data_IF_003437789151
#
_entry.id   IF_003437789151
#
_cell.length_a   1.000
_cell.length_b   1.000
_cell.length_c   1.000
_cell.angle_alpha   90.00
_cell.angle_beta   90.00
_cell.angle_gamma   90.00
#
_symmetry.space_group_name_H-M   'P 1'
#
loop_
_entity.id
_entity.type
_entity.pdbx_description
1 polymer ?
#
# COMPACT_ATOMS: atom_id res chain seq x y z
N UNK A 1 -7.69 9.05 23.71
CA UNK A 1 -6.96 9.60 22.27
C UNK A 1 -5.77 10.46 22.57
N UNK A 2 -4.56 10.25 22.66
CA UNK A 2 -3.36 11.14 23.20
C UNK A 2 -2.59 12.19 21.94
N UNK A 3 -3.42 13.04 22.46
CA UNK A 3 -2.90 14.34 21.27
C UNK A 3 -2.16 15.40 22.22
N UNK A 4 -1.02 15.78 21.72
CA UNK A 4 0.06 16.42 22.02
C UNK A 4 -0.37 17.96 21.18
N UNK A 5 0.01 18.86 21.90
CA UNK A 5 1.02 20.29 21.13
C UNK A 5 2.13 20.74 21.35
N UNK A 6 2.70 21.16 20.52
CA UNK A 6 4.19 21.79 20.27
C UNK A 6 4.32 23.14 19.85
N UNK A 7 4.23 23.97 21.00
CA UNK A 7 4.55 25.75 20.71
C UNK A 7 6.13 26.07 20.63
N UNK A 8 6.72 26.52 19.08
CA UNK A 8 7.55 27.10 19.47
C UNK A 8 8.25 28.50 19.62
N UNK A 9 8.78 28.56 20.78
CA UNK A 9 9.11 29.52 21.78
C UNK A 9 10.04 30.78 20.50
N UNK A 10 11.34 30.11 20.01
CA UNK A 10 11.27 30.99 19.02
C UNK A 10 11.86 30.88 17.70
N UNK A 11 12.37 32.17 17.15
CA UNK A 11 12.72 32.23 15.44
C UNK A 11 13.53 30.85 15.28
N UNK A 12 14.62 30.53 15.49
CA UNK A 12 15.58 29.36 15.29
C UNK A 12 14.69 28.25 15.47
N UNK A 13 13.61 27.81 15.90
CA UNK A 13 13.23 26.55 16.36
C UNK A 13 13.64 25.68 16.88
N UNK A 14 14.45 26.32 18.42
CA UNK A 14 15.05 25.44 18.85
C UNK A 14 14.72 24.69 20.09
N UNK A 15 14.33 25.80 20.73
CA UNK A 15 13.11 25.66 21.98
C UNK A 15 11.17 25.59 21.65
N UNK A 16 11.23 24.85 22.70
CA UNK A 16 10.13 24.71 22.22
C UNK A 16 9.24 24.17 23.82
N UNK A 17 7.88 23.93 24.06
CA UNK A 17 6.71 23.47 24.69
C UNK A 17 6.00 22.53 24.61
N UNK A 18 6.03 21.49 24.58
CA UNK A 18 4.93 20.36 24.32
C UNK A 18 4.15 20.54 25.65
N UNK A 19 2.84 20.21 25.19
CA UNK A 19 1.81 19.82 26.02
C UNK A 19 1.29 18.56 25.76
N UNK A 20 0.57 17.67 26.49
CA UNK A 20 -0.01 16.52 26.35
C UNK A 20 -0.79 16.52 27.16
N UNK A 21 -2.04 16.38 26.05
CA UNK A 21 -3.49 16.20 26.54
C UNK A 21 -4.06 14.44 26.44
N UNK A 22 -4.99 14.31 26.89
CA UNK A 22 -5.90 12.91 27.49
C UNK A 22 -7.40 13.32 27.11
N UNK A 23 -7.99 12.77 26.43
CA UNK A 23 -9.32 12.83 26.39
C UNK A 23 -9.96 14.33 26.66
N UNK A 24 -9.60 15.05 25.91
CA UNK A 24 -9.10 17.30 26.24
C UNK A 24 -8.61 17.36 27.58
N UNK A 25 -7.79 16.62 28.45
CA UNK A 25 -7.82 16.96 29.87
C UNK A 25 -5.96 16.90 29.74
N UNK A 26 -5.50 18.46 29.69
CA UNK A 26 -4.20 19.27 29.94
C UNK A 26 -3.27 18.45 31.08
N UNK A 27 -2.60 16.98 30.93
CA UNK A 27 -2.20 15.67 31.66
C UNK A 27 -0.15 16.15 32.14
N UNK A 28 0.23 16.77 31.11
CA UNK A 28 1.67 17.69 31.30
C UNK A 28 2.22 18.43 30.43
N UNK A 29 2.76 19.32 30.59
CA UNK A 29 3.41 20.59 29.72
C UNK A 29 5.15 20.30 30.66
N UNK A 30 5.88 20.44 29.26
CA UNK A 30 7.06 20.53 29.27
C UNK A 30 8.28 21.32 28.45
N UNK A 31 8.89 21.95 28.78
CA UNK A 31 9.52 22.63 27.68
C UNK A 31 10.58 22.13 27.51
N UNK A 32 11.17 21.79 26.47
CA UNK A 32 12.27 21.03 25.84
C UNK A 32 12.80 21.59 24.51
N UNK A 33 13.79 21.33 23.92
CA UNK A 33 14.61 21.70 22.88
C UNK A 33 14.30 20.00 21.76
N UNK A 34 14.11 20.85 20.78
CA UNK A 34 13.73 19.82 19.39
C UNK A 34 14.36 18.54 18.99
N UNK A 35 15.61 18.96 19.39
CA UNK A 35 16.93 17.43 19.66
C UNK A 35 15.99 16.41 20.52
N UNK A 36 15.51 17.01 21.33
CA UNK A 36 15.09 16.24 22.81
C UNK A 36 13.62 15.67 22.37
N UNK A 37 12.74 16.32 21.52
CA UNK A 37 11.50 16.01 21.06
C UNK A 37 10.99 14.36 21.18
N UNK A 38 11.62 13.67 20.12
CA UNK A 38 11.47 12.29 20.06
C UNK A 38 11.28 11.38 21.39
N UNK A 39 12.28 11.96 22.36
CA UNK A 39 12.22 11.04 23.91
C UNK A 39 11.10 11.18 24.70
N UNK A 40 10.42 12.62 24.49
CA UNK A 40 9.17 13.27 25.31
C UNK A 40 7.85 13.16 24.58
N UNK A 41 7.70 12.62 23.38
CA UNK A 41 6.60 12.24 22.48
C UNK A 41 6.32 10.68 22.95
N UNK A 42 5.02 10.54 22.97
CA UNK A 42 4.46 9.37 23.35
C UNK A 42 4.30 8.54 21.74
N UNK A 43 4.64 7.35 21.41
CA UNK A 43 4.22 6.56 20.36
C UNK A 43 2.87 6.38 19.81
N UNK A 44 2.34 7.15 18.62
CA UNK A 44 0.95 7.24 18.13
C UNK A 44 0.26 8.13 18.66
N UNK A 45 0.60 9.55 18.38
CA UNK A 45 0.30 10.34 19.34
C UNK A 45 -0.18 11.31 17.88
N UNK A 46 -1.31 11.96 17.79
CA UNK A 46 -1.55 12.89 16.79
C UNK A 46 -0.88 14.42 17.52
N UNK A 47 0.03 15.02 16.89
CA UNK A 47 0.73 16.51 17.38
C UNK A 47 0.31 17.59 16.64
N UNK A 48 0.10 19.02 16.86
CA UNK A 48 -0.86 19.79 16.39
C UNK A 48 0.90 20.90 17.00
N UNK A 49 1.66 21.24 15.62
CA UNK A 49 2.90 21.98 16.07
C UNK A 49 2.51 23.79 15.48
N UNK A 50 2.72 25.07 16.39
CA UNK A 50 2.78 25.68 16.02
C UNK A 50 4.16 26.48 15.98
N UNK A 51 4.20 27.35 14.63
CA UNK A 51 5.15 27.77 14.54
C UNK A 51 5.00 29.14 14.63
N UNK A 52 5.78 30.27 15.19
CA UNK A 52 5.99 31.56 15.45
C UNK A 52 5.34 32.53 13.73
N UNK A 53 3.94 32.87 14.49
CA UNK A 53 3.51 33.83 13.06
C UNK A 53 4.47 34.94 12.20
N UNK A 54 5.66 35.38 13.09
CA UNK A 54 6.13 35.82 12.26
C UNK A 54 6.90 35.45 10.71
N UNK A 55 7.04 34.50 10.75
CA UNK A 55 8.09 33.09 9.54
C UNK A 55 6.55 33.10 8.63
N UNK A 56 5.78 33.32 8.47
CA UNK A 56 4.47 33.36 7.49
C UNK A 56 4.16 34.74 6.80
N UNK A 57 4.01 34.82 5.77
CA UNK A 57 2.73 35.81 5.30
C UNK A 57 1.41 35.46 5.29
N UNK A 58 0.84 36.30 4.76
CA UNK A 58 -0.98 36.07 4.47
C UNK A 58 -1.14 37.30 3.54
N UNK A 59 -2.09 36.67 2.57
CA UNK A 59 -2.86 37.80 1.71
C UNK A 59 -4.25 36.69 1.76
N UNK A 60 -5.26 37.55 1.87
CA UNK A 60 -6.68 37.73 1.48
C UNK A 60 -6.74 37.58 0.22
N UNK A 61 -7.52 36.35 -0.75
CA UNK A 61 -7.82 36.73 -2.26
C UNK A 61 -9.58 36.24 -2.54
N UNK A 62 -9.54 37.25 -3.62
CA UNK A 62 -11.09 36.85 -3.90
C UNK A 62 -11.12 35.81 -4.87
N UNK A 63 -11.81 35.06 -4.26
CA UNK A 63 -12.41 34.04 -4.81
C UNK A 63 -13.38 34.12 -5.82
N UNK A 64 -12.98 34.13 -7.17
CA UNK A 64 -13.82 33.75 -8.12
C UNK A 64 -14.13 32.63 -8.46
N UNK A 65 -15.10 32.55 -8.70
CA UNK A 65 -15.35 30.85 -8.42
C UNK A 65 -15.91 31.03 -9.78
N UNK A 66 -14.86 29.67 -10.67
CA UNK A 66 -14.66 29.01 -11.69
C UNK A 66 -13.22 28.90 -11.89
N UNK A 67 -12.10 29.68 -11.44
CA UNK A 67 -11.05 29.23 -11.75
C UNK A 67 -10.57 28.05 -11.19
N UNK A 68 -9.43 27.41 -11.99
CA UNK A 68 -9.36 25.96 -11.61
C UNK A 68 -7.81 26.18 -10.86
N UNK A 69 -7.37 25.79 -9.39
CA UNK A 69 -6.64 25.51 -8.56
C UNK A 69 -4.82 26.58 -9.06
N UNK A 70 -4.82 25.85 -10.18
CA UNK A 70 -3.38 26.53 -11.01
C UNK A 70 -3.57 28.09 -11.35
N UNK A 71 -4.98 28.17 -12.14
CA UNK A 71 -5.15 29.40 -12.32
C UNK A 71 -5.57 30.51 -11.01
N UNK A 72 -5.79 30.29 -10.29
CA UNK A 72 -5.96 30.69 -9.00
C UNK A 72 -4.42 31.10 -7.93
N UNK A 73 -3.80 29.93 -8.22
CA UNK A 73 -2.30 30.17 -7.62
C UNK A 73 -1.42 31.38 -8.64
N UNK A 74 -1.29 30.84 -9.47
CA UNK A 74 -1.07 32.33 -10.58
C UNK A 74 -1.34 33.72 -9.90
N UNK A 75 -2.63 33.75 -10.39
CA UNK A 75 -3.31 35.35 -10.46
C UNK A 75 -3.19 35.74 -8.90
N UNK A 76 -2.83 35.18 -7.42
CA UNK A 76 -2.55 35.70 -6.16
C UNK A 76 -1.48 35.67 -6.22
N UNK A 77 -0.47 35.07 -6.73
CA UNK A 77 1.50 35.16 -6.95
C UNK A 77 1.20 36.48 -7.68
N UNK A 78 0.59 36.61 -8.30
CA UNK A 78 0.65 38.24 -9.24
C UNK A 78 0.44 39.50 -8.69
N UNK A 79 -0.66 39.20 -7.61
CA UNK A 79 -1.48 40.25 -6.89
C UNK A 79 0.02 40.76 -5.62
N UNK A 80 0.33 39.32 -5.05
CA UNK A 80 1.20 39.56 -3.94
C UNK A 80 2.76 40.13 -4.00
N UNK A 81 3.21 39.83 -5.60
CA UNK A 81 4.31 40.09 -5.81
C UNK A 81 5.06 41.65 -6.01
N UNK A 82 4.24 42.34 -6.14
CA UNK A 82 4.82 43.90 -5.60
C UNK A 82 5.05 44.12 -4.05
N UNK A 83 4.02 42.96 -3.32
CA UNK A 83 4.33 43.34 -1.77
C UNK A 83 4.73 42.31 -1.04
N UNK A 84 5.60 41.54 -1.05
CA UNK A 84 7.11 40.59 -1.08
C UNK A 84 8.31 40.92 -1.51
N UNK A 85 8.93 41.19 -0.46
CA UNK A 85 9.60 42.02 -0.24
C UNK A 85 11.33 40.21 -0.96
N UNK A 86 10.96 39.17 -0.64
CA UNK A 86 11.63 37.89 -1.37
C UNK A 86 11.45 37.60 -2.47
N UNK A 87 12.04 36.60 -2.82
CA UNK A 87 11.91 35.86 -4.27
C UNK A 87 10.94 35.07 -4.13
N UNK A 88 10.03 35.18 -5.12
CA UNK A 88 8.67 34.09 -4.70
C UNK A 88 9.12 32.70 -5.27
N UNK A 89 10.39 32.74 -5.58
CA UNK A 89 10.58 30.91 -6.32
C UNK A 89 11.38 30.60 -4.65
N UNK A 90 11.46 31.34 -3.94
CA UNK A 90 12.24 31.14 -2.51
C UNK A 90 11.46 30.69 -1.47
N UNK A 91 9.75 30.99 -2.23
CA UNK A 91 8.62 30.82 -1.12
C UNK A 91 7.76 29.45 -1.09
N UNK A 92 7.25 28.66 -0.26
CA UNK A 92 6.14 27.98 -0.53
C UNK A 92 4.60 28.56 -0.06
N UNK A 93 3.64 28.61 -0.69
CA UNK A 93 2.63 28.62 -0.68
C UNK A 93 1.83 28.20 -0.98
N UNK A 94 0.57 28.41 0.24
CA UNK A 94 -0.66 27.12 0.67
C UNK A 94 -1.64 28.55 0.52
N UNK A 95 -2.64 27.74 0.11
CA UNK A 95 -3.90 28.23 0.06
C UNK A 95 -5.57 27.40 0.91
N UNK A 96 -6.37 28.08 1.52
CA UNK A 96 -7.33 27.98 2.13
C UNK A 96 -8.62 28.49 1.14
N UNK A 97 -9.17 27.81 0.93
CA UNK A 97 -10.22 28.38 -0.15
C UNK A 97 -11.59 28.49 1.06
N UNK A 98 -11.80 27.88 1.74
CA UNK A 98 -12.79 28.33 2.69
C UNK A 98 -12.73 29.88 3.66
N UNK A 99 -11.09 29.83 3.94
CA UNK A 99 -10.97 30.98 4.31
C UNK A 99 -10.17 31.93 3.34
N UNK A 100 -10.57 31.85 2.51
CA UNK A 100 -9.98 32.90 1.33
C UNK A 100 -8.37 33.37 1.16
N UNK A 101 -7.52 32.59 1.75
CA UNK A 101 -6.63 33.31 2.34
C UNK A 101 -5.30 32.25 1.95
N UNK A 102 -4.03 32.77 1.48
CA UNK A 102 -3.32 32.59 0.51
C UNK A 102 -2.42 32.60 2.49
N UNK A 103 -1.06 31.69 2.44
CA UNK A 103 -0.14 32.12 3.12
C UNK A 103 1.09 31.75 2.58
N UNK A 104 2.53 31.98 3.03
CA UNK A 104 3.37 31.65 2.50
C UNK A 104 4.50 31.52 3.35
N UNK A 105 5.42 30.48 3.71
CA UNK A 105 6.77 30.75 3.97
C UNK A 105 8.01 30.32 3.40
N UNK A 106 8.99 30.61 3.71
CA UNK A 106 10.39 30.25 3.23
C UNK A 106 10.52 28.87 3.15
N UNK A 107 11.12 28.57 1.75
CA UNK A 107 10.92 26.90 1.47
C UNK A 107 12.37 26.58 1.82
N UNK A 108 13.37 26.90 2.13
CA UNK A 108 14.74 26.48 3.10
C UNK A 108 14.31 25.91 4.48
N UNK A 109 13.51 26.75 4.64
CA UNK A 109 12.98 27.04 6.63
C UNK A 109 11.86 25.83 6.70
N UNK A 110 10.90 26.12 5.96
CA UNK A 110 10.03 24.54 5.53
C UNK A 110 10.40 23.56 5.23
N UNK A 111 11.43 23.11 4.14
CA UNK A 111 12.43 21.60 4.61
C UNK A 111 12.74 21.66 5.39
N UNK A 112 13.78 22.62 6.10
CA UNK A 112 14.59 22.44 7.58
C UNK A 112 13.10 21.50 8.34
N UNK A 113 12.50 22.17 8.84
CA UNK A 113 11.40 21.69 9.64
C UNK A 113 10.33 20.61 8.79
N UNK A 114 10.40 20.16 8.09
CA UNK A 114 9.94 18.62 7.05
C UNK A 114 10.80 17.66 7.51
N UNK A 115 12.00 18.09 7.30
CA UNK A 115 13.24 16.86 7.76
C UNK A 115 13.23 16.55 8.78
N UNK A 116 13.43 17.86 9.92
CA UNK A 116 13.21 16.73 11.14
C UNK A 116 11.93 16.22 11.40
N UNK A 117 10.70 16.69 11.27
CA UNK A 117 9.46 15.73 11.79
C UNK A 117 9.45 14.97 11.06
N UNK A 118 9.62 14.73 9.92
CA UNK A 118 9.80 13.19 9.28
C UNK A 118 10.72 12.13 10.19
N UNK A 119 11.44 12.36 11.14
CA UNK A 119 12.31 11.28 11.91
C UNK A 119 11.79 10.82 12.80
N UNK A 120 10.35 11.41 13.18
CA UNK A 120 9.89 11.57 14.32
C UNK A 120 8.39 10.43 13.69
N UNK A 121 8.44 9.29 14.75
CA UNK A 121 6.90 8.82 14.99
C UNK A 121 5.56 9.90 15.49
N UNK A 122 4.56 9.58 14.78
CA UNK A 122 3.17 10.48 15.25
C UNK A 122 2.95 10.98 13.80
N UNK A 123 1.38 11.28 13.71
CA UNK A 123 0.69 11.94 12.90
C UNK A 123 1.01 14.00 13.30
N UNK A 124 1.69 14.69 12.25
CA UNK A 124 2.14 16.20 12.57
C UNK A 124 1.02 16.88 11.36
N UNK A 125 0.54 18.02 12.03
CA UNK A 125 -0.12 18.93 11.50
C UNK A 125 0.81 20.38 11.91
N UNK A 126 1.04 20.85 11.43
CA UNK A 126 2.18 21.92 11.48
C UNK A 126 1.27 23.32 11.47
N UNK A 127 1.00 24.13 11.80
CA UNK A 127 0.50 25.41 11.58
C UNK A 127 0.94 26.93 12.02
N UNK A 128 0.43 27.80 11.67
CA UNK A 128 1.16 29.29 12.44
C UNK A 128 0.25 29.58 13.74
N UNK A 129 1.20 29.92 14.64
CA UNK A 129 0.78 30.47 16.53
C UNK A 129 -0.32 30.75 16.40
N UNK A 130 -0.74 31.46 15.78
CA UNK A 130 -1.66 32.64 15.98
C UNK A 130 -3.43 32.18 15.68
N UNK A 131 -3.15 30.45 14.93
CA UNK A 131 -4.23 30.02 14.64
C UNK A 131 -4.38 28.98 16.30
N UNK A 132 -3.55 29.28 16.97
CA UNK A 132 -3.90 28.56 18.12
C UNK A 132 -5.20 29.83 19.20
N UNK A 133 -5.39 30.98 18.52
CA UNK A 133 -6.30 31.77 18.84
C UNK A 133 -7.57 32.07 18.12
N UNK A 134 -7.41 31.37 16.96
CA UNK A 134 -8.69 31.32 15.87
C UNK A 134 -9.93 31.55 16.28
N UNK A 135 -10.76 32.43 15.88
CA UNK A 135 -12.23 32.54 16.72
C UNK A 135 -12.40 33.87 15.70
N UNK A 136 -13.77 34.01 15.34
CA UNK A 136 -14.92 34.84 14.77
C UNK A 136 -13.97 36.19 15.53
N UNK A 137 -13.83 36.53 16.39
CA UNK A 137 -13.15 37.99 16.85
C UNK A 137 -12.03 37.91 17.09
N UNK A 138 -10.95 38.90 16.98
CA UNK A 138 -9.18 39.08 16.80
C UNK A 138 -9.20 38.59 18.60
N UNK A 139 -8.15 38.11 18.37
CA UNK A 139 -7.72 37.75 19.54
C UNK A 139 -5.93 38.18 19.65
N UNK A 140 -5.64 38.12 21.05
CA UNK A 140 -4.23 38.48 21.71
C UNK A 140 -4.11 37.69 22.07
N UNK A 141 -2.45 36.87 21.97
CA UNK A 141 -1.98 36.38 23.11
C UNK A 141 -0.57 36.88 23.64
N UNK A 142 -0.29 37.44 24.83
CA UNK A 142 1.10 37.94 25.62
C UNK A 142 1.60 36.32 25.79
N UNK A 143 2.60 36.81 25.92
CA UNK A 143 3.83 35.45 26.37
C UNK A 143 5.03 36.30 27.13
N UNK A 144 5.47 35.60 27.78
CA UNK A 144 7.24 35.63 28.15
C UNK A 144 8.22 36.48 27.12
N UNK A 145 8.04 35.69 25.91
CA UNK A 145 8.40 36.49 24.50
C UNK A 145 8.28 37.82 23.75
N UNK A 146 6.51 37.87 23.76
CA UNK A 146 5.64 39.07 23.00
C UNK A 146 4.59 39.13 23.14
N UNK A 147 3.93 38.89 21.85
CA UNK A 147 2.38 38.81 21.60
C UNK A 147 2.27 37.98 20.03
N UNK A 148 1.03 37.24 20.43
CA UNK A 148 0.67 36.73 19.33
C UNK A 148 -0.73 37.41 18.59
N UNK A 149 -0.94 37.88 17.69
CA UNK A 149 -2.56 38.18 17.19
C UNK A 149 -3.15 37.77 16.45
N UNK A 150 -4.45 36.89 16.58
CA UNK A 150 -5.37 36.38 15.57
C UNK A 150 -6.66 37.61 15.07
N UNK A 151 -6.42 37.78 13.60
CA UNK A 151 -7.44 38.44 13.01
C UNK A 151 -8.89 38.24 13.14
N UNK A 152 -9.20 37.13 12.97
CA UNK A 152 -10.55 36.05 13.48
C UNK A 152 -10.66 36.05 11.49
N UNK A 153 -9.96 36.30 10.61
CA UNK A 153 -10.15 35.84 8.83
C UNK A 153 -8.96 35.07 8.96
N UNK A 154 -8.04 34.39 9.52
CA UNK A 154 -7.50 32.73 9.62
C UNK A 154 -6.28 33.79 9.02
N UNK A 155 -5.83 34.80 8.87
CA UNK A 155 -4.54 36.02 9.30
C UNK A 155 -4.32 35.76 10.55
N UNK A 156 -2.82 36.59 11.09
CA UNK A 156 -2.09 36.93 12.39
C UNK A 156 -0.76 37.05 11.98
N UNK A 157 -0.40 37.68 13.04
CA UNK A 157 1.16 38.23 13.16
C UNK A 157 1.52 38.01 14.68
N UNK A 158 2.71 37.67 14.82
CA UNK A 158 3.42 37.83 16.04
C UNK A 158 4.85 38.65 15.94
N UNK A 159 5.14 39.19 17.34
CA UNK A 159 6.05 39.91 17.64
C UNK A 159 7.09 40.10 18.48
N UNK A 160 7.96 40.52 19.17
CA UNK A 160 8.48 41.15 20.19
C UNK A 160 7.87 42.45 21.25
N UNK A 161 7.91 42.24 22.51
CA UNK A 161 6.81 43.78 23.23
C UNK A 161 7.51 45.00 22.74
N UNK A 162 8.49 45.17 22.22
CA UNK A 162 9.12 46.11 21.66
C UNK A 162 8.64 46.54 20.35
N UNK A 163 7.78 46.02 19.28
CA UNK A 163 7.45 46.12 18.42
C UNK A 163 5.78 46.29 18.51
N UNK A 164 5.61 45.60 19.51
CA UNK A 164 3.92 46.19 20.37
C UNK A 164 3.24 47.60 19.91
N UNK A 165 3.73 48.62 20.78
CA UNK A 165 3.10 50.01 20.41
C UNK A 165 3.10 50.29 19.01
N UNK A 166 3.79 50.28 17.89
CA UNK A 166 4.03 50.66 16.73
C UNK A 166 3.18 49.47 16.08
N UNK A 167 2.70 48.18 16.06
CA UNK A 167 2.01 47.58 15.50
C UNK A 167 0.43 47.95 16.06
N UNK A 168 -0.02 47.94 16.99
CA UNK A 168 -0.93 48.44 17.56
C UNK A 168 -1.79 49.73 17.24
N UNK A 169 -0.85 50.89 17.28
CA UNK A 169 -1.32 51.99 16.55
C UNK A 169 -1.71 51.61 15.06
N UNK A 170 -1.08 51.31 13.92
CA UNK A 170 -1.02 50.71 12.74
C UNK A 170 -2.93 50.08 13.28
N UNK A 171 -2.97 49.20 13.74
CA UNK A 171 -3.95 48.51 13.86
C UNK A 171 -5.39 48.84 13.94
N UNK A 172 -4.69 50.38 15.12
CA UNK A 172 -6.35 51.39 15.32
C UNK A 172 -6.54 52.24 14.98
N UNK A 173 -5.45 52.43 13.41
CA UNK A 173 -5.60 53.75 12.54
C UNK A 173 -6.29 52.67 11.39
N UNK A 174 -6.18 51.27 11.17
CA UNK A 174 -7.06 50.81 10.43
C UNK A 174 -8.26 50.60 10.57
N UNK A 175 -9.04 50.80 11.91
CA UNK A 175 -10.48 50.63 12.27
C UNK A 175 -10.34 49.23 12.89
N UNK A 176 -9.51 48.53 13.54
CA UNK A 176 -9.34 47.61 14.27
C UNK A 176 -10.38 48.00 15.25
N UNK A 177 -11.03 47.40 15.71
CA UNK A 177 -12.16 47.74 16.72
C UNK A 177 -11.60 47.56 18.21
N UNK A 178 -11.44 48.28 19.14
CA UNK A 178 -10.61 47.24 20.29
C UNK A 178 -11.55 46.93 21.28
N UNK A 179 -12.69 47.15 20.78
CA UNK A 179 -13.68 46.70 22.14
C UNK A 179 -14.08 45.01 21.66
N UNK A 180 -13.73 44.61 20.44
CA UNK A 180 -13.74 43.18 20.30
C UNK A 180 -12.72 42.81 20.26
N UNK A 181 -11.18 42.69 20.68
CA UNK A 181 -10.23 41.75 20.96
C UNK A 181 -10.12 41.45 22.47
N UNK A 182 -10.00 40.04 22.46
CA UNK A 182 -9.94 39.34 23.69
C UNK A 182 -8.25 39.06 23.60
N UNK A 183 -8.16 39.13 24.89
CA UNK A 183 -6.54 38.84 25.85
C UNK A 183 -6.54 37.87 26.46
N UNK A 184 -5.41 37.45 26.00
CA UNK A 184 -5.03 35.71 26.58
C UNK A 184 -3.67 36.22 27.18
N UNK A 185 -3.07 35.23 28.40
CA UNK A 185 -1.82 35.36 28.86
C UNK A 185 -1.42 33.58 29.04
N UNK A 186 -0.13 33.45 29.09
CA UNK A 186 0.02 32.26 29.20
C UNK A 186 0.63 31.91 30.43
N UNK A 187 0.77 33.19 31.28
CA UNK A 187 0.83 32.89 32.87
C UNK A 187 0.27 33.80 33.47
N UNK A 188 0.07 33.84 34.67
CA UNK A 188 -0.41 34.92 35.85
C UNK A 188 0.30 36.01 35.87
N UNK A 189 1.68 36.18 35.81
CA UNK A 189 2.90 36.64 35.73
C UNK A 189 3.26 37.53 34.80
N UNK A 190 2.85 37.13 33.64
CA UNK A 190 3.29 37.83 32.06
C UNK A 190 2.56 39.21 32.04
N UNK A 191 3.03 40.24 31.96
CA UNK A 191 2.61 41.30 31.87
C UNK A 191 1.61 41.78 30.84
N UNK A 192 0.67 42.33 31.10
CA UNK A 192 -0.38 42.68 29.72
C UNK A 192 -0.16 44.43 29.59
N UNK A 193 -0.21 44.38 28.17
CA UNK A 193 -0.36 46.37 28.21
C UNK A 193 -1.59 46.84 28.31
N UNK A 194 -1.08 48.28 29.65
CA UNK A 194 -2.17 48.92 30.28
C UNK A 194 -3.43 49.45 29.22
N UNK A 195 -3.33 49.16 28.70
CA UNK A 195 -4.73 49.80 27.23
C UNK A 195 -5.35 48.65 27.14
N UNK A 196 -4.92 47.33 27.42
CA UNK A 196 -5.89 45.61 27.58
C UNK A 196 -6.28 45.47 28.94
N UNK A 197 -5.76 46.26 30.21
CA UNK A 197 -5.80 45.94 31.25
C UNK A 197 -7.24 46.14 32.35
N UNK A 198 -7.67 47.23 31.56
CA UNK A 198 -9.21 47.78 32.43
C UNK A 198 -10.25 47.30 31.54
N UNK A 199 -10.37 46.73 30.02
CA UNK A 199 -11.10 46.58 28.95
C UNK A 199 -11.79 45.36 28.86
N UNK A 200 -10.69 44.74 28.53
CA UNK A 200 -11.14 43.05 28.39
C UNK A 200 -10.72 41.89 29.52
N UNK A 201 -11.81 40.70 29.08
CA UNK A 201 -11.32 39.37 30.54
C UNK A 201 -10.46 38.70 29.59
N UNK A 202 -8.81 38.81 30.73
CA UNK A 202 -7.87 38.23 30.40
C UNK A 202 -8.74 36.64 30.73
N UNK A 203 -7.95 35.46 29.83
CA UNK A 203 -8.05 34.35 30.11
C UNK A 203 -6.72 33.85 29.62
N UNK A 204 -6.86 32.12 30.73
CA UNK A 204 -5.50 31.78 30.38
C UNK A 204 -5.84 30.82 29.19
N UNK A 205 -4.55 31.00 28.48
CA UNK A 205 -4.05 30.16 27.17
C UNK A 205 -4.42 28.55 27.58
N UNK A 206 -4.45 28.06 28.44
CA UNK A 206 -4.70 26.09 28.60
C UNK A 206 -6.14 26.33 28.60
N UNK A 207 -7.22 27.43 28.60
CA UNK A 207 -8.83 27.05 27.97
C UNK A 207 -8.42 27.02 26.80
N UNK A 208 -7.68 27.74 26.15
CA UNK A 208 -7.56 27.82 24.77
C UNK A 208 -7.31 26.68 23.83
N UNK A 209 -6.47 26.07 24.56
CA UNK A 209 -5.86 24.93 23.46
C UNK A 209 -6.81 23.97 24.30
N UNK A 210 -7.60 23.92 24.64
CA UNK A 210 -8.93 22.65 25.01
C UNK A 210 -10.21 23.21 23.41
N UNK A 211 -10.13 24.46 23.73
CA UNK A 211 -11.11 24.75 22.39
C UNK A 211 -10.69 25.04 21.26
N UNK A 212 -8.85 24.94 20.75
CA UNK A 212 -8.72 24.36 19.41
C UNK A 212 -9.05 23.23 18.91
N UNK A 213 -9.09 21.58 19.94
CA UNK A 213 -8.50 20.92 20.01
C UNK A 213 -10.26 20.45 19.18
N UNK A 214 -11.10 21.22 19.73
CA UNK A 214 -12.58 20.98 18.84
C UNK A 214 -12.69 21.95 17.53
N UNK A 215 -11.38 22.86 17.03
CA UNK A 215 -12.25 23.46 16.12
C UNK A 215 -10.77 23.03 14.94
N UNK A 216 -9.99 21.85 15.67
CA UNK A 216 -9.19 21.49 14.36
C UNK A 216 -9.10 21.08 13.26
N UNK A 217 -10.46 20.68 12.71
CA UNK A 217 -11.42 20.03 11.61
C UNK A 217 -11.21 21.39 10.45
N UNK A 218 -11.14 22.90 10.70
CA UNK A 218 -11.53 23.77 10.39
C UNK A 218 -10.45 24.45 9.49
N UNK A 219 -9.31 23.67 9.39
CA UNK A 219 -8.52 24.28 8.59
C UNK A 219 -7.97 23.23 7.49
N UNK A 220 -8.07 23.82 6.48
CA UNK A 220 -8.00 23.09 4.74
C UNK A 220 -5.92 22.95 5.06
N UNK A 221 -5.28 23.69 5.08
CA UNK A 221 -3.84 23.24 4.86
C UNK A 221 -3.10 22.73 5.89
N UNK A 222 -2.02 22.28 5.95
CA UNK A 222 -1.19 22.04 6.68
C UNK A 222 0.27 21.69 6.10
N UNK A 223 1.07 22.12 6.94
CA UNK A 223 2.59 22.60 6.22
C UNK A 223 3.53 21.10 6.31
N UNK A 224 3.36 20.65 7.13
CA UNK A 224 3.73 19.46 7.13
C UNK A 224 3.77 18.67 5.99
N UNK A 225 4.58 18.13 5.21
CA UNK A 225 4.68 17.27 4.04
C UNK A 225 5.01 16.07 4.41
N UNK A 226 4.70 14.75 5.02
CA UNK A 226 5.60 13.79 5.12
C UNK A 226 6.11 13.14 3.56
N UNK A 227 6.90 12.97 3.69
CA UNK A 227 7.87 12.26 2.72
C UNK A 227 7.81 10.63 2.90
N UNK A 228 7.37 9.98 1.98
CA UNK A 228 7.09 8.88 2.04
C UNK A 228 8.94 8.04 2.17
N UNK A 229 9.50 7.80 3.78
CA UNK A 229 10.18 6.93 4.06
C UNK A 229 10.06 5.42 4.57
N UNK A 230 10.71 4.47 4.15
CA UNK A 230 10.86 3.14 4.05
C UNK A 230 10.81 2.93 5.80
N UNK A 231 11.72 3.47 6.31
CA UNK A 231 11.51 3.58 8.03
C UNK A 231 10.34 4.24 8.56
N UNK A 232 9.84 4.99 8.01
CA UNK A 232 8.81 5.79 8.86
C UNK A 232 7.29 4.39 8.59
N UNK A 233 7.40 3.61 7.41
CA UNK A 233 6.44 2.93 6.90
C UNK A 233 6.87 1.59 7.88
N UNK A 234 7.96 1.13 8.35
CA UNK A 234 8.44 0.28 8.65
C UNK A 234 7.72 0.46 10.29
N UNK A 235 8.43 1.85 11.20
CA UNK A 235 7.63 1.67 12.43
C UNK A 235 6.22 1.78 12.17
N UNK A 236 5.41 2.72 11.50
CA UNK A 236 3.75 2.10 11.45
C UNK A 236 3.49 0.93 11.48
N UNK A 237 4.14 -0.18 10.90
CA UNK A 237 3.77 -1.12 10.61
C UNK A 237 4.04 -2.31 11.60
N UNK A 238 4.47 -1.83 12.61
CA UNK A 238 5.74 -2.32 13.38
C UNK A 238 6.62 -3.87 12.65
N UNK A 239 6.63 -3.73 11.04
CA UNK A 239 7.30 -4.39 10.61
C UNK A 239 8.75 -4.40 11.12
N UNK A 240 9.24 -5.88 11.56
CA UNK A 240 10.76 -6.28 12.00
C UNK A 240 11.21 -6.25 10.55
N UNK A 241 12.86 -6.42 10.59
CA UNK A 241 14.14 -7.10 9.92
C UNK A 241 13.23 -8.06 9.32
N UNK A 242 12.84 -8.96 9.98
CA UNK A 242 12.68 -10.36 9.46
C UNK A 242 11.30 -10.57 8.79
N UNK A 243 10.35 -9.60 8.72
CA UNK A 243 9.26 -9.36 8.16
C UNK A 243 9.59 -8.93 7.08
N UNK A 244 10.51 -7.71 6.91
CA UNK A 244 10.86 -7.77 5.47
C UNK A 244 11.89 -8.39 4.78
N UNK A 245 12.39 -9.21 5.52
CA UNK A 245 13.49 -10.43 4.52
C UNK A 245 12.47 -11.35 4.08
N UNK A 246 11.09 -11.74 4.69
CA UNK A 246 10.22 -12.74 4.20
C UNK A 246 9.61 -12.39 3.20
N UNK A 247 9.31 -10.69 3.13
CA UNK A 247 8.28 -10.14 2.24
C UNK A 247 9.31 -9.85 1.04
N UNK A 248 10.81 -9.62 1.06
CA UNK A 248 11.53 -9.27 -0.17
C UNK A 248 11.86 -10.65 -0.69
N UNK A 249 11.54 -12.09 0.35
CA UNK A 249 11.87 -13.34 -0.42
C UNK A 249 10.75 -13.64 -1.20
N UNK A 250 9.83 -13.16 -0.65
CA UNK A 250 7.94 -13.56 -1.20
C UNK A 250 8.03 -13.23 -2.21
N UNK A 251 7.81 -11.72 -2.52
CA UNK A 251 8.51 -11.12 -3.64
C UNK A 251 8.95 -11.36 -4.83
N UNK A 252 10.53 -12.02 -4.51
CA UNK A 252 11.12 -12.96 -5.38
C UNK A 252 10.69 -14.26 -5.80
N UNK A 253 9.95 -15.04 -5.21
CA UNK A 253 9.28 -15.73 -5.87
C UNK A 253 8.25 -15.59 -6.55
N UNK A 254 7.47 -14.78 -6.23
CA UNK A 254 6.53 -14.51 -7.27
C UNK A 254 6.96 -14.27 -8.71
N UNK A 255 8.18 -13.14 -8.51
CA UNK A 255 8.87 -12.79 -9.82
C UNK A 255 9.28 -13.95 -10.50
N UNK A 256 9.79 -14.87 -9.89
CA UNK A 256 11.13 -15.54 -10.44
C UNK A 256 10.16 -17.17 -11.23
N UNK A 257 9.01 -17.48 -10.16
CA UNK A 257 8.25 -18.60 -10.24
C UNK A 257 7.99 -18.63 -11.58
N UNK A 258 6.98 -17.46 -12.64
CA UNK A 258 7.03 -17.56 -13.76
C UNK A 258 7.70 -17.84 -14.77
N UNK A 259 8.85 -17.06 -14.40
CA UNK A 259 10.08 -16.98 -15.68
C UNK A 259 10.58 -18.38 -15.51
N UNK A 260 10.67 -19.20 -14.43
CA UNK A 260 11.06 -20.57 -14.28
C UNK A 260 10.22 -21.89 -14.89
N UNK A 261 8.87 -20.97 -14.67
CA UNK A 261 7.25 -21.90 -15.16
C UNK A 261 7.81 -21.89 -16.83
N UNK A 262 7.68 -20.78 -17.33
CA UNK A 262 7.82 -20.50 -18.64
C UNK A 262 9.25 -21.17 -19.07
N UNK A 263 10.32 -21.02 -18.78
CA UNK A 263 11.55 -21.58 -19.05
C UNK A 263 11.47 -23.33 -19.11
N UNK A 264 11.45 -23.85 -18.27
CA UNK A 264 11.02 -25.51 -17.85
C UNK A 264 9.78 -26.15 -18.87
N UNK A 265 8.31 -25.06 -19.09
CA UNK A 265 7.70 -25.84 -20.43
C UNK A 265 8.34 -25.33 -21.65
N UNK A 266 8.64 -24.45 -22.19
CA UNK A 266 9.53 -24.27 -23.47
C UNK A 266 10.72 -25.01 -23.25
N UNK A 267 11.40 -25.70 -22.68
CA UNK A 267 12.11 -26.59 -22.63
C UNK A 267 12.37 -27.93 -22.98
N UNK A 268 10.38 -28.33 -22.13
CA UNK A 268 9.82 -29.81 -22.54
C UNK A 268 8.83 -29.71 -23.66
N UNK A 269 8.62 -28.69 -24.19
CA UNK A 269 8.10 -28.30 -25.57
C UNK A 269 8.85 -29.03 -26.56
N UNK A 270 10.21 -28.06 -26.15
CA UNK A 270 11.08 -28.61 -27.41
C UNK A 270 11.64 -29.87 -27.40
N UNK A 271 12.05 -30.58 -26.53
CA UNK A 271 12.43 -31.70 -26.18
C UNK A 271 11.35 -33.05 -26.84
N UNK A 272 10.23 -32.77 -26.20
CA UNK A 272 9.07 -33.40 -27.22
C UNK A 272 8.48 -32.91 -28.69
N UNK A 273 8.84 -31.68 -29.13
CA UNK A 273 8.87 -31.21 -30.71
C UNK A 273 10.31 -32.11 -31.03
N UNK A 274 11.20 -32.21 -30.70
CA UNK A 274 12.40 -32.85 -31.43
C UNK A 274 12.25 -34.30 -31.01
N UNK A 275 11.86 -35.26 -29.96
CA UNK A 275 11.63 -36.66 -30.11
C UNK A 275 10.30 -36.88 -31.13
N UNK A 276 9.35 -36.02 -31.35
CA UNK A 276 8.19 -36.64 -32.36
C UNK A 276 9.03 -36.57 -33.94
N UNK A 277 9.44 -35.61 -33.90
CA UNK A 277 10.39 -35.02 -35.20
C UNK A 277 11.03 -36.82 -35.57
N UNK A 278 11.81 -36.99 -34.10
CA UNK A 278 12.53 -38.09 -34.55
C UNK A 278 11.58 -39.70 -35.07
N UNK A 279 10.76 -39.65 -33.51
CA UNK A 279 10.04 -40.75 -34.52
C UNK A 279 9.35 -40.91 -36.07
N UNK A 280 8.52 -39.58 -36.32
CA UNK A 280 8.47 -39.22 -37.79
C UNK A 280 9.77 -39.28 -38.76
N UNK A 281 10.81 -39.45 -38.46
CA UNK A 281 12.00 -39.50 -39.38
C UNK A 281 11.98 -40.80 -39.53
N UNK A 282 11.94 -41.80 -38.33
CA UNK A 282 12.18 -43.32 -37.99
C UNK A 282 11.05 -44.06 -39.32
N UNK A 283 9.99 -43.55 -39.03
CA UNK A 283 8.64 -44.05 -40.07
C UNK A 283 9.16 -43.59 -41.08
N UNK A 284 9.29 -42.23 -41.50
CA UNK A 284 9.15 -42.12 -43.25
C UNK A 284 10.74 -41.25 -43.22
N UNK A 285 12.13 -41.57 -43.45
CA UNK A 285 13.07 -40.96 -43.70
C UNK A 285 12.66 -39.97 -44.50
N UNK A 286 11.65 -39.55 -45.54
CA UNK A 286 11.48 -38.85 -46.59
C UNK A 286 11.38 -37.31 -46.11
N UNK A 287 10.57 -37.01 -44.81
CA UNK A 287 10.18 -36.54 -43.97
C UNK A 287 11.18 -35.38 -43.39
N UNK A 288 11.08 -34.00 -44.29
CA UNK A 288 12.54 -33.18 -43.43
C UNK A 288 11.80 -32.20 -42.64
N UNK A 289 10.68 -32.35 -42.71
CA UNK A 289 9.89 -30.90 -42.00
C UNK A 289 8.72 -31.31 -41.76
N UNK A 290 7.98 -30.85 -40.26
CA UNK A 290 6.69 -31.04 -39.26
C UNK A 290 6.04 -29.64 -39.63
N UNK A 291 5.22 -29.73 -40.41
CA UNK A 291 4.26 -28.83 -41.22
C UNK A 291 2.95 -28.93 -40.23
N UNK A 292 2.06 -30.06 -40.32
CA UNK A 292 1.10 -30.70 -39.57
C UNK A 292 1.27 -31.95 -39.15
N UNK A 293 1.52 -32.11 -38.00
CA UNK A 293 1.57 -33.44 -37.35
C UNK A 293 -0.21 -34.65 -38.06
N UNK A 294 -1.46 -33.83 -37.78
CA UNK A 294 -2.13 -34.58 -37.88
C UNK A 294 -2.91 -35.19 -39.45
N UNK A 295 -2.31 -33.70 -40.46
CA UNK A 295 -2.51 -34.41 -41.73
C UNK A 295 -1.21 -35.28 -42.42
N UNK A 296 -0.60 -35.21 -41.71
CA UNK A 296 0.68 -36.18 -42.00
C UNK A 296 0.84 -37.45 -41.62
N UNK A 297 0.11 -37.22 -40.24
CA UNK A 297 -0.24 -38.67 -39.43
C UNK A 297 -1.54 -39.63 -40.65
N UNK A 298 -2.67 -38.96 -41.28
CA UNK A 298 -3.73 -39.18 -41.73
C UNK A 298 -3.11 -39.29 -43.32
N UNK A 299 -2.62 -39.15 -44.03
CA UNK A 299 -1.56 -39.54 -44.96
C UNK A 299 -0.71 -40.93 -44.74
N UNK A 300 0.40 -40.65 -43.49
CA UNK A 300 0.88 -42.24 -43.42
C UNK A 300 -0.26 -43.40 -43.02
N UNK A 301 -1.65 -43.13 -42.73
CA UNK A 301 -2.29 -44.33 -42.33
C UNK A 301 -3.11 -44.79 -43.53
N UNK A 302 -3.72 -43.83 -44.65
CA UNK A 302 -3.89 -44.30 -46.15
C UNK A 302 -3.23 -44.63 -46.73
N UNK A 303 -1.39 -44.45 -46.77
CA UNK A 303 -0.59 -45.75 -47.60
C UNK A 303 -0.22 -46.70 -46.77
N UNK A 304 -0.48 -47.57 -45.41
CA UNK A 304 -0.31 -48.07 -45.02
C UNK A 304 -1.06 -49.49 -46.10
N UNK A 305 -0.48 -50.56 -46.25
CA UNK A 305 -1.30 -51.71 -46.75
C UNK A 305 -2.44 -52.20 -46.05
N UNK A 306 -3.50 -52.34 -46.56
CA UNK A 306 -4.95 -52.62 -45.87
C UNK A 306 -4.63 -54.20 -45.14
N UNK A 307 -4.22 -53.98 -43.92
CA UNK A 307 -4.47 -55.42 -43.03
C UNK A 307 -5.33 -55.83 -42.86
N UNK A 308 -5.72 -56.96 -43.46
CA UNK A 308 -7.33 -58.18 -43.89
C UNK A 308 -7.84 -57.70 -42.72
N UNK A 309 -9.44 -57.83 -42.95
CA UNK A 309 -10.98 -57.81 -42.14
C UNK A 309 -10.80 -57.98 -41.07
N UNK A 310 -9.97 -59.17 -40.69
CA UNK A 310 -9.77 -60.07 -39.41
C UNK A 310 -9.17 -59.34 -37.99
N UNK A 311 -8.44 -58.13 -38.19
CA UNK A 311 -7.78 -57.87 -37.31
C UNK A 311 -9.24 -56.78 -36.24
N UNK A 312 -9.07 -56.67 -35.20
CA UNK A 312 -9.92 -55.53 -34.28
C UNK A 312 -9.74 -54.07 -34.84
N UNK A 313 -11.15 -53.54 -34.94
CA UNK A 313 -11.21 -52.28 -35.54
C UNK A 313 -10.55 -51.41 -34.54
N UNK A 314 -9.45 -50.42 -35.47
CA UNK A 314 -8.39 -49.76 -34.34
C UNK A 314 -9.30 -48.84 -33.56
N UNK A 315 -10.40 -48.60 -33.57
CA UNK A 315 -10.99 -47.62 -32.80
C UNK A 315 -11.25 -48.80 -31.36
N UNK A 316 -11.26 -49.62 -31.12
CA UNK A 316 -11.62 -50.96 -30.20
C UNK A 316 -10.49 -51.40 -29.03
N UNK A 317 -9.20 -51.45 -30.48
CA UNK A 317 -7.87 -51.28 -29.65
C UNK A 317 -7.21 -50.04 -28.87
N UNK A 318 -7.55 -48.87 -29.89
CA UNK A 318 -7.47 -47.07 -29.19
C UNK A 318 -8.50 -47.11 -27.75
N UNK A 319 -10.06 -47.59 -27.92
CA UNK A 319 -10.68 -47.93 -26.66
C UNK A 319 -9.69 -48.63 -25.09
N UNK A 320 -9.10 -49.60 -26.02
CA UNK A 320 -8.70 -50.43 -25.07
C UNK A 320 -7.56 -49.91 -24.11
N UNK A 321 -6.24 -49.28 -25.05
CA UNK A 321 -5.32 -48.55 -24.80
C UNK A 321 -5.64 -47.59 -23.70
N UNK A 322 -6.75 -46.98 -24.15
CA UNK A 322 -7.24 -45.78 -23.23
C UNK A 322 -7.80 -45.88 -22.21
N UNK A 323 -8.35 -46.92 -21.61
CA UNK A 323 -8.59 -47.86 -20.73
C UNK A 323 -7.87 -48.19 -19.92
N UNK A 324 -6.95 -49.11 -20.44
CA UNK A 324 -5.80 -49.46 -19.64
C UNK A 324 -4.49 -48.36 -19.09
N UNK A 325 -4.35 -47.40 -19.73
CA UNK A 325 -3.75 -45.91 -19.25
C UNK A 325 -4.56 -45.07 -18.53
N UNK A 326 -5.78 -44.99 -17.68
CA UNK A 326 -6.75 -44.59 -17.29
C UNK A 326 -6.73 -45.64 -15.57
N UNK A 327 -6.25 -46.68 -15.91
CA UNK A 327 -5.86 -47.57 -14.81
C UNK A 327 -4.44 -47.50 -14.56
N UNK A 328 -3.78 -46.83 -14.45
CA UNK A 328 -2.58 -46.41 -13.90
C UNK A 328 -2.54 -46.73 -12.67
N UNK A 329 -2.43 -48.01 -12.14
CA UNK A 329 -2.15 -48.29 -11.05
C UNK A 329 -0.58 -49.00 -10.71
N UNK A 330 0.27 -48.64 -9.90
CA UNK A 330 1.57 -48.83 -9.45
C UNK A 330 1.20 -50.54 -9.27
N UNK A 331 1.11 -51.13 -9.02
CA UNK A 331 0.21 -52.54 -9.02
C UNK A 331 0.83 -53.14 -10.48
N UNK A 332 0.14 -52.63 -11.69
CA UNK A 332 0.56 -53.12 -12.75
C UNK A 332 1.96 -53.50 -13.02
N UNK A 333 2.85 -54.23 -13.61
CA UNK A 333 3.77 -53.94 -13.63
C UNK A 333 4.38 -54.65 -15.09
N UNK A 334 3.53 -55.03 -15.87
CA UNK A 334 3.75 -55.34 -17.34
C UNK A 334 2.57 -55.82 -18.15
N UNK A 335 2.46 -55.26 -19.30
CA UNK A 335 1.06 -55.44 -19.97
C UNK A 335 1.54 -56.11 -21.45
N UNK A 336 0.96 -57.26 -21.73
CA UNK A 336 1.70 -58.05 -23.28
C UNK A 336 0.28 -58.10 -23.84
N UNK A 337 0.27 -57.64 -25.25
CA UNK A 337 -0.71 -58.20 -26.04
C UNK A 337 -0.60 -58.95 -27.12
N UNK A 338 -1.08 -59.79 -27.04
CA UNK A 338 -0.77 -60.81 -27.90
C UNK A 338 -2.27 -60.78 -28.80
N UNK A 339 -1.98 -59.65 -30.28
CA UNK A 339 -3.21 -59.37 -31.24
C UNK A 339 -3.44 -60.63 -32.15
N UNK A 340 -2.54 -62.01 -32.11
CA UNK A 340 -3.18 -62.99 -32.98
C UNK A 340 -4.03 -64.11 -32.48
N UNK A 341 -3.76 -64.24 -30.80
CA UNK A 341 -5.05 -64.52 -30.22
C UNK A 341 -5.75 -63.94 -29.44
N UNK A 342 -6.14 -61.85 -29.95
CA UNK A 342 -6.80 -60.91 -29.13
C UNK A 342 -7.13 -61.31 -27.65
N UNK A 343 -5.32 -61.45 -27.27
CA UNK A 343 -5.31 -62.05 -25.54
C UNK A 343 -4.26 -60.94 -25.00
N UNK A 344 -4.78 -60.31 -24.40
CA UNK A 344 -4.19 -59.04 -22.89
C UNK A 344 -4.10 -60.10 -21.83
N UNK A 345 -2.35 -60.14 -21.54
CA UNK A 345 -2.11 -60.34 -20.20
C UNK A 345 -1.71 -59.31 -19.46
N UNK A 346 -1.92 -58.98 -18.35
CA UNK A 346 -1.53 -58.09 -17.31
C UNK A 346 -0.95 -58.58 -16.30
N UNK A 347 0.51 -58.74 -15.96
CA UNK A 347 1.08 -58.68 -15.21
C UNK A 347 0.99 -57.76 -13.52
N UNK A 348 -0.12 -58.49 -13.13
CA UNK A 348 -0.36 -57.65 -11.24
C UNK A 348 1.02 -58.00 -10.27
N UNK A 349 1.21 -57.43 -9.18
CA UNK A 349 2.15 -57.66 -8.31
C UNK A 349 1.47 -56.78 -7.25
N UNK A 350 1.02 -57.14 -6.00
CA UNK A 350 0.33 -56.54 -5.02
C UNK A 350 -0.77 -55.62 -5.03
N UNK A 351 -1.78 -56.37 -5.55
CA UNK A 351 -3.27 -55.44 -6.00
C UNK A 351 -4.37 -56.17 -4.62
N UNK A 352 -5.02 -55.21 -4.29
CA UNK A 352 -5.86 -55.57 -2.77
C UNK A 352 -7.09 -56.10 -4.15
N UNK A 353 -7.31 -56.90 -3.68
CA UNK A 353 -8.82 -57.75 -3.90
C UNK A 353 -10.18 -56.75 -4.18
N UNK A 354 -10.56 -55.43 -3.56
CA UNK A 354 -11.01 -54.82 -3.93
C UNK A 354 -11.31 -54.06 -5.13
N UNK A 355 -9.69 -53.48 -5.51
CA UNK A 355 -9.27 -52.92 -6.80
C UNK A 355 -9.06 -54.03 -7.85
N UNK A 356 -8.98 -55.36 -7.81
CA UNK A 356 -9.43 -56.65 -8.38
C UNK A 356 -10.60 -56.47 -8.84
N UNK A 357 -11.49 -56.62 -8.06
CA UNK A 357 -12.95 -56.12 -8.28
C UNK A 357 -13.23 -55.27 -9.18
N UNK A 358 -13.17 -54.32 -9.11
CA UNK A 358 -13.58 -52.85 -9.25
C UNK A 358 -12.41 -53.04 -10.79
N UNK A 359 -11.91 -53.69 -11.34
CA UNK A 359 -10.98 -53.90 -12.66
C UNK A 359 -11.96 -55.25 -13.57
N UNK A 360 -12.11 -55.93 -12.41
CA UNK A 360 -12.93 -56.97 -13.00
C UNK A 360 -13.95 -56.25 -13.92
N UNK A 361 -15.08 -56.14 -13.05
CA UNK A 361 -16.43 -55.34 -13.21
C UNK A 361 -16.08 -54.01 -14.24
N UNK A 362 -15.15 -53.31 -14.32
CA UNK A 362 -15.37 -52.46 -15.43
C UNK A 362 -14.73 -52.49 -16.90
N UNK A 363 -13.80 -54.55 -16.69
CA UNK A 363 -13.77 -55.18 -18.16
C UNK A 363 -14.76 -55.58 -18.63
N UNK A 364 -15.88 -56.29 -17.94
CA UNK A 364 -16.95 -57.59 -18.18
C UNK A 364 -18.47 -55.85 -18.85
N UNK A 365 -17.70 -54.43 -17.86
CA UNK A 365 -19.06 -53.87 -18.33
C UNK A 365 -18.39 -53.67 -20.16
N UNK A 366 -17.45 -53.65 -20.61
CA UNK A 366 -17.02 -53.50 -21.84
C UNK A 366 -16.70 -54.29 -22.98
N UNK A 367 -17.14 -55.27 -22.34
CA UNK A 367 -17.26 -56.57 -23.13
C UNK A 367 -16.94 -57.33 -23.72
N UNK A 368 -15.49 -57.34 -22.28
CA UNK A 368 -14.38 -58.25 -22.48
C UNK A 368 -14.46 -59.03 -21.54
N UNK A 369 -13.78 -60.84 -21.82
CA UNK A 369 -13.68 -61.97 -20.61
C UNK A 369 -12.15 -61.76 -19.94
N UNK A 370 -12.84 -61.77 -18.57
CA UNK A 370 -11.67 -62.24 -17.29
C UNK A 370 -11.53 -63.05 -17.10
N UNK A 371 -10.09 -63.67 -17.27
CA UNK A 371 -9.69 -64.89 -16.72
C UNK A 371 -8.44 -64.57 -15.73
N UNK A 372 -8.61 -64.79 -14.30
CA UNK A 372 -7.75 -64.59 -13.37
C UNK A 372 -7.66 -65.74 -12.51
N UNK A 373 -7.59 -67.00 -13.08
CA UNK A 373 -7.61 -68.13 -13.03
C UNK A 373 -5.32 -68.43 -12.46
N UNK A 374 -4.59 -67.27 -13.27
CA UNK A 374 -3.18 -67.38 -12.97
C UNK A 374 -2.86 -66.61 -12.05
N UNK A 375 -3.73 -66.27 -11.11
CA UNK A 375 -4.10 -65.25 -9.83
C UNK A 375 -3.99 -65.85 -8.58
N UNK A 376 -2.81 -65.82 -7.77
CA UNK A 376 -2.55 -65.92 -6.55
C UNK A 376 -2.78 -65.29 -5.49
N UNK A 377 -3.44 -65.84 -4.91
CA UNK A 377 -3.72 -64.76 -3.23
C UNK A 377 -2.61 -65.08 -2.47
N UNK A 378 -2.53 -63.35 -1.88
CA UNK A 378 -1.11 -63.70 -0.77
C UNK A 378 -1.17 -62.74 -0.04
N UNK A 379 -1.44 -62.94 1.35
CA UNK A 379 -1.61 -61.62 2.25
C UNK A 379 -2.33 -60.60 1.91
N UNK A 380 -3.92 -61.16 1.57
CA UNK A 380 -5.00 -60.08 0.99
C UNK A 380 -4.67 -59.04 -0.48
N UNK A 381 -3.25 -59.65 -0.87
CA UNK A 381 -3.09 -59.08 -2.46
C UNK A 381 -2.80 -59.70 -3.03
N UNK A 382 -3.26 -59.68 -4.55
CA UNK A 382 -3.17 -60.34 -5.53
C UNK A 382 -1.75 -60.19 -6.65
N UNK A 383 -1.18 -61.64 -6.97
CA UNK A 383 -0.15 -61.47 -7.96
C UNK A 383 -0.07 -62.62 -8.80
N UNK A 384 0.14 -62.43 -10.11
CA UNK A 384 0.63 -62.97 -10.89
C UNK A 384 -0.29 -62.18 -12.50
N UNK A 385 -0.84 -63.27 -13.33
CA UNK A 385 -1.11 -62.61 -14.85
C UNK A 385 -2.33 -62.79 -14.72
N UNK A 386 -3.05 -61.54 -14.96
CA UNK A 386 -4.64 -61.10 -15.33
C UNK A 386 -4.93 -61.34 -16.51
N UNK A 387 -6.00 -62.40 -17.74
CA UNK A 387 -5.95 -62.52 -19.18
C UNK A 387 -7.35 -61.94 -18.81
N UNK A 388 -7.01 -60.77 -20.28
CA UNK A 388 -8.61 -60.62 -20.40
C UNK A 388 -8.20 -60.69 -22.05
N UNK A 389 -9.28 -61.39 -22.53
CA UNK A 389 -9.94 -61.76 -23.72
C UNK A 389 -11.29 -60.77 -24.67
N UNK A 390 -10.59 -60.83 -25.64
CA UNK A 390 -12.20 -59.66 -26.62
C UNK A 390 -13.33 -61.21 -26.53
N UNK A 391 -14.76 -60.38 -26.45
CA UNK A 391 -15.57 -61.73 -26.32
C UNK A 391 -16.46 -60.74 -27.91
N UNK A 392 -15.63 -61.87 -28.72
CA UNK A 392 -16.45 -61.59 -30.25
C UNK A 392 -18.06 -62.42 -30.02
N UNK A 393 -18.55 -61.55 -29.62
CA UNK A 393 -20.26 -62.46 -29.90
C UNK A 393 -20.53 -62.30 -31.17
#
# INVERSE_FOLDING_TARGET
>A
MHNSFIHFRDLDLVNLDLYHYENNEQIASVSVKLDQLQQNLSDSVNCIVFLPSQLFGFHHFNNNAGLKNDELQANIIIEIEDSIISDISALNFFYDPGLNIATWIDATLLTRINKQFNTLSGNFTILPEHLLLESDDPNILFDHRGFCISYGDGSGFSGEYSSFEQLYSSLVENKFAVERIHCFRDDKDTVIPEIFAETQAVKELRQFHLDFIKAEKSFEFNFFKREFSLEYFRSQMHITTRDLKLIAALCFVIFTAPLLTNYLLTSYSNSYTSKTIQIFKQLNPSFNKLVNSKAQIDELSKNLPDISEDSLSSEQELKLLSYIERLNDPSFKQIDIDLEKQIITIRIEDLSGLKLKIIQEALKQNSLLVDDSNLVEKNNSFFGGLIVKYNNG
#
